data_IF_954255352272
#
_entry.id   IF_954255352272
#
_cell.length_a   1.000
_cell.length_b   1.000
_cell.length_c   1.000
_cell.angle_alpha   90.00
_cell.angle_beta   90.00
_cell.angle_gamma   90.00
#
_symmetry.space_group_name_H-M   'P 1'
#
loop_
_entity.id
_entity.type
_entity.pdbx_description
1 polymer ?
#
# COMPACT_ATOMS: atom_id res chain seq x y z
N UNK A 1 28.38 -5.13 -1.93
CA UNK A 1 27.27 -4.80 -1.81
C UNK A 1 26.82 -4.04 -1.15
N UNK A 2 25.98 -3.30 -1.09
CA UNK A 2 25.27 -2.24 -0.34
C UNK A 2 23.65 -2.88 0.28
N UNK A 3 23.77 -2.50 1.03
CA UNK A 3 22.36 -2.28 1.71
C UNK A 3 21.83 -0.98 2.31
N UNK A 4 20.59 -0.56 1.80
CA UNK A 4 20.15 0.68 1.23
C UNK A 4 19.03 0.96 1.85
N UNK A 5 18.64 1.55 3.04
CA UNK A 5 17.32 1.57 3.83
C UNK A 5 16.96 2.59 3.05
N UNK A 6 15.02 2.82 2.43
CA UNK A 6 15.01 3.56 2.13
C UNK A 6 13.57 4.02 2.62
N UNK A 7 13.24 5.51 2.85
CA UNK A 7 11.68 5.86 3.24
C UNK A 7 11.14 6.72 2.11
N UNK A 8 9.96 6.00 2.08
CA UNK A 8 9.03 7.27 1.05
C UNK A 8 8.38 8.24 1.62
N UNK A 9 8.28 9.51 1.07
CA UNK A 9 8.14 10.56 1.75
C UNK A 9 6.21 10.70 1.19
N UNK A 10 5.26 10.90 2.40
CA UNK A 10 4.00 10.76 2.17
C UNK A 10 3.14 9.55 2.16
N UNK A 11 3.81 8.69 1.67
CA UNK A 11 3.66 6.96 2.45
C UNK A 11 3.91 6.38 3.07
N UNK A 12 5.49 7.17 3.94
CA UNK A 12 5.65 6.83 5.34
C UNK A 12 6.47 5.12 5.17
N UNK A 13 6.34 4.54 4.24
CA UNK A 13 6.67 3.00 3.67
C UNK A 13 8.34 3.31 3.56
N UNK A 14 8.78 2.45 4.94
CA UNK A 14 10.55 2.10 4.96
C UNK A 14 10.85 0.52 4.40
N UNK A 15 11.28 0.41 3.56
CA UNK A 15 12.05 -0.38 3.17
C UNK A 15 13.81 -0.46 2.47
N UNK A 16 14.40 -2.11 2.62
CA UNK A 16 15.53 -2.15 2.24
C UNK A 16 15.57 -2.71 0.77
N UNK A 17 16.78 -1.89 -0.06
CA UNK A 17 17.34 -2.23 -1.19
C UNK A 17 18.81 -2.79 -1.54
N UNK A 18 19.31 -3.71 -1.60
CA UNK A 18 20.17 -4.46 -1.74
C UNK A 18 20.46 -4.03 -2.91
N UNK A 19 22.25 -3.76 -3.60
CA UNK A 19 22.31 -2.75 -4.99
C UNK A 19 24.02 -2.78 -4.78
N UNK A 20 24.66 -3.60 -5.94
CA UNK A 20 26.53 -3.46 -6.20
C UNK A 20 26.54 -1.78 -6.32
N UNK A 21 27.91 -1.63 -5.80
CA UNK A 21 28.37 -0.31 -5.69
C UNK A 21 28.40 0.33 -7.11
N UNK A 22 28.85 -0.32 -8.28
CA UNK A 22 28.97 0.04 -9.33
C UNK A 22 27.62 0.26 -10.40
N UNK A 23 26.58 -0.05 -9.92
CA UNK A 23 25.07 -0.04 -10.19
C UNK A 23 24.76 1.40 -10.10
N UNK A 24 24.07 2.21 -11.05
CA UNK A 24 24.04 3.91 -11.20
C UNK A 24 22.68 3.96 -10.26
N UNK A 25 22.49 5.34 -9.57
CA UNK A 25 21.67 5.82 -8.95
C UNK A 25 20.31 5.77 -9.90
N UNK A 26 19.90 5.69 -11.52
CA UNK A 26 18.81 5.05 -12.07
C UNK A 26 18.66 4.13 -12.09
N UNK A 27 20.04 2.91 -11.91
CA UNK A 27 19.62 1.43 -11.41
C UNK A 27 18.48 1.35 -10.18
N UNK A 28 18.51 1.82 -8.97
CA UNK A 28 17.98 2.20 -7.70
C UNK A 28 17.04 2.34 -7.80
N UNK A 29 16.23 3.84 -8.69
CA UNK A 29 15.28 4.41 -9.01
C UNK A 29 14.43 3.14 -9.50
N UNK A 30 14.94 2.35 -10.36
CA UNK A 30 13.88 1.33 -10.90
C UNK A 30 13.70 0.30 -10.22
N UNK A 31 14.38 -0.40 -9.41
CA UNK A 31 14.23 -1.19 -8.54
C UNK A 31 13.18 -0.64 -7.31
N UNK A 32 13.53 0.86 -6.93
CA UNK A 32 12.16 1.18 -5.95
C UNK A 32 10.93 0.99 -6.40
N UNK A 33 10.92 1.82 -7.77
CA UNK A 33 9.89 1.50 -8.92
C UNK A 33 9.01 0.21 -8.52
N UNK A 34 10.13 -0.74 -8.74
CA UNK A 34 9.58 -2.51 -9.11
C UNK A 34 9.15 -2.61 -7.78
N UNK A 35 9.96 -2.42 -6.84
CA UNK A 35 9.67 -2.93 -5.07
C UNK A 35 8.78 -2.58 -5.03
N UNK A 36 8.42 -1.57 -5.18
CA UNK A 36 6.78 -0.65 -4.50
C UNK A 36 5.47 -0.55 -6.04
N UNK A 37 5.79 -1.10 -7.06
CA UNK A 37 4.97 -0.57 -8.08
C UNK A 37 4.44 0.30 -8.42
N UNK A 38 5.04 1.58 -8.30
CA UNK A 38 4.44 2.44 -8.35
C UNK A 38 4.27 2.99 -10.30
N UNK A 39 3.25 3.16 -10.83
CA UNK A 39 2.60 3.29 -12.03
C UNK A 39 3.37 4.56 -12.64
N UNK A 40 4.36 5.15 -11.62
CA UNK A 40 5.11 6.91 -12.58
C UNK A 40 5.67 6.20 -13.22
N UNK A 41 6.44 7.30 -14.34
CA UNK A 41 8.01 7.48 -15.12
C UNK A 41 9.06 7.60 -13.82
N UNK A 42 10.16 6.61 -14.21
CA UNK A 42 11.52 6.09 -13.28
C UNK A 42 12.14 8.52 -12.60
N UNK A 43 11.53 9.06 -14.22
CA UNK A 43 12.46 10.52 -14.01
C UNK A 43 11.28 11.31 -12.78
N UNK A 44 10.13 10.96 -12.74
CA UNK A 44 9.43 11.07 -11.68
C UNK A 44 10.10 11.75 -10.31
N UNK A 45 10.58 10.36 -9.95
CA UNK A 45 11.13 10.18 -8.32
C UNK A 45 12.34 10.74 -8.55
N UNK A 46 12.71 11.81 -7.34
CA UNK A 46 14.01 12.15 -6.98
C UNK A 46 14.21 11.50 -5.25
N UNK A 47 15.47 10.89 -5.44
CA UNK A 47 16.01 10.56 -4.73
C UNK A 47 17.61 11.56 -3.96
N UNK A 48 16.79 11.76 -2.33
CA UNK A 48 18.15 12.53 -1.55
C UNK A 48 18.52 11.77 -0.46
N UNK A 49 19.56 11.97 -0.55
CA UNK A 49 20.64 11.33 0.53
C UNK A 49 20.23 12.22 1.67
N UNK A 50 19.42 11.16 2.71
CA UNK A 50 19.01 12.11 4.17
C UNK A 50 20.41 12.16 5.59
N UNK A 51 20.75 12.97 5.35
CA UNK A 51 22.62 13.39 6.80
C UNK A 51 21.47 14.34 7.28
N UNK A 52 21.75 14.62 8.73
CA UNK A 52 21.86 15.94 9.58
C UNK A 52 23.47 16.23 10.18
N UNK A 53 24.02 17.03 9.29
CA UNK A 53 25.25 17.37 9.26
C UNK A 53 26.20 16.15 8.73
N UNK A 54 27.32 15.97 9.41
CA UNK A 54 27.88 14.11 8.95
C UNK A 54 27.25 13.01 9.13
N UNK A 55 25.78 12.52 10.05
CA UNK A 55 25.86 11.69 10.57
C UNK A 55 23.93 11.31 9.76
N UNK A 56 24.48 9.94 10.02
CA UNK A 56 22.71 9.57 9.08
C UNK A 56 21.57 9.65 9.86
N UNK A 57 20.26 9.58 9.30
CA UNK A 57 19.60 9.52 10.29
C UNK A 57 19.56 8.39 10.77
N UNK A 58 18.83 8.58 11.84
CA UNK A 58 18.35 6.72 12.91
C UNK A 58 17.03 6.36 12.93
N UNK A 59 16.76 5.37 13.38
CA UNK A 59 14.77 4.73 12.75
C UNK A 59 14.39 5.19 14.26
N UNK A 60 15.30 5.64 15.30
CA UNK A 60 14.99 6.21 16.68
C UNK A 60 14.98 7.61 16.58
N UNK A 61 15.38 8.51 15.31
CA UNK A 61 15.63 10.16 15.29
C UNK A 61 13.65 10.55 14.83
N UNK A 62 12.98 11.30 15.77
CA UNK A 62 12.34 12.14 15.79
C UNK A 62 11.20 11.93 14.16
N UNK A 63 12.27 12.76 13.64
CA UNK A 63 11.66 12.76 12.17
C UNK A 63 11.73 11.41 11.11
N UNK A 64 11.99 10.80 11.18
CA UNK A 64 12.00 9.36 11.22
C UNK A 64 10.45 8.87 11.29
N UNK A 65 9.80 8.83 12.58
CA UNK A 65 8.87 8.50 13.70
C UNK A 65 7.66 9.33 12.46
N UNK A 66 8.18 10.41 12.71
CA UNK A 66 7.39 11.40 11.78
C UNK A 66 6.91 10.56 9.94
N UNK A 67 8.23 10.86 9.61
CA UNK A 67 7.97 10.17 8.04
C UNK A 67 6.88 9.16 8.06
N UNK A 68 7.39 7.98 9.09
CA UNK A 68 6.57 7.12 9.25
C UNK A 68 4.82 6.82 9.01
N UNK A 69 4.63 8.10 9.85
CA UNK A 69 3.43 8.25 9.66
C UNK A 69 2.98 9.68 8.98
N UNK A 70 3.75 9.38 7.59
CA UNK A 70 3.30 9.81 6.33
C UNK A 70 3.69 11.86 6.33
N UNK A 71 3.48 12.80 7.93
CA UNK A 71 4.21 13.33 8.03
C UNK A 71 5.59 14.18 7.40
N UNK A 72 6.27 15.25 6.89
CA UNK A 72 6.95 15.64 6.35
C UNK A 72 7.66 16.49 7.34
N UNK A 73 8.69 16.29 8.14
CA UNK A 73 9.42 16.95 9.52
C UNK A 73 10.17 18.12 8.66
N UNK A 74 10.37 19.14 9.39
CA UNK A 74 11.01 20.76 9.21
C UNK A 74 12.70 20.23 8.76
N UNK A 75 12.97 19.63 10.08
CA UNK A 75 14.59 18.78 9.49
C UNK A 75 15.14 18.07 7.87
N UNK A 76 13.96 17.45 7.77
CA UNK A 76 14.30 16.17 6.38
C UNK A 76 13.51 17.33 5.21
N UNK A 77 12.72 18.01 5.01
CA UNK A 77 11.97 19.50 4.41
C UNK A 77 13.00 20.23 3.78
N UNK A 78 14.38 20.38 5.08
CA UNK A 78 15.40 21.53 4.86
C UNK A 78 16.52 20.86 3.88
N UNK A 79 16.84 19.67 4.39
CA UNK A 79 17.39 18.60 3.78
C UNK A 79 17.39 18.66 2.09
N UNK A 80 15.89 18.41 1.27
CA UNK A 80 15.57 18.64 0.51
C UNK A 80 15.93 19.57 -0.81
N UNK A 81 15.89 20.64 0.60
CA UNK A 81 16.15 22.01 -0.14
C UNK A 81 17.51 22.19 -1.03
N UNK A 82 18.25 21.11 -0.17
CA UNK A 82 19.60 21.56 -0.47
C UNK A 82 20.29 20.70 -1.92
N UNK A 83 20.73 21.25 -2.85
CA UNK A 83 21.61 20.57 -4.05
C UNK A 83 22.00 19.90 -4.16
N UNK A 84 22.70 20.04 -3.51
CA UNK A 84 23.68 18.64 -2.81
C UNK A 84 23.68 17.09 -2.37
N UNK A 85 22.54 17.45 -1.63
CA UNK A 85 21.67 15.95 -1.42
C UNK A 85 20.83 15.49 -2.68
N UNK A 86 21.01 15.90 -3.27
CA UNK A 86 20.05 15.72 -4.70
C UNK A 86 20.63 14.14 -5.24
N UNK A 87 20.57 13.32 -5.54
CA UNK A 87 21.27 11.93 -6.21
C UNK A 87 20.97 11.96 -7.50
N UNK A 88 21.96 12.12 -8.31
CA UNK A 88 21.97 12.18 -9.69
C UNK A 88 21.71 10.58 -10.07
N UNK A 89 20.73 10.54 -11.26
CA UNK A 89 21.05 9.17 -11.89
C UNK A 89 22.26 8.84 -12.14
N UNK A 90 22.78 9.42 -13.19
CA UNK A 90 24.20 8.78 -13.67
C UNK A 90 25.43 8.59 -12.78
N UNK A 91 25.06 9.22 -11.43
CA UNK A 91 26.15 8.58 -10.57
C UNK A 91 26.38 7.31 -10.04
N UNK A 92 27.14 6.40 -9.66
CA UNK A 92 27.50 5.47 -9.70
C UNK A 92 26.91 4.90 -7.67
N UNK A 93 26.26 4.01 -7.21
CA UNK A 93 25.96 4.08 -5.53
C UNK A 93 27.02 4.40 -5.02
N UNK A 94 28.94 3.44 -5.08
CA UNK A 94 29.88 4.03 -4.48
C UNK A 94 30.51 5.21 -4.82
N UNK A 95 29.58 6.28 -5.38
CA UNK A 95 30.36 7.54 -5.14
C UNK A 95 30.30 8.15 -3.63
N UNK A 96 32.16 8.22 -3.19
CA UNK A 96 32.48 9.19 -2.60
C UNK A 96 31.59 10.43 -2.31
N UNK A 97 30.76 10.79 -3.04
CA UNK A 97 29.79 11.78 -2.79
C UNK A 97 29.01 11.43 -2.07
N UNK A 98 28.46 10.40 -2.18
CA UNK A 98 27.16 9.52 -1.21
C UNK A 98 27.61 9.26 0.34
N UNK A 99 29.29 9.14 0.34
CA UNK A 99 29.92 8.25 1.34
C UNK A 99 29.00 7.49 2.43
N UNK A 100 28.45 6.26 1.70
CA UNK A 100 27.53 5.22 2.21
C UNK A 100 28.59 4.29 2.51
N UNK A 101 28.37 3.92 3.75
CA UNK A 101 29.67 2.73 4.34
C UNK A 101 29.26 0.96 4.21
N UNK A 102 30.56 0.45 4.13
CA UNK A 102 30.35 -0.71 3.72
C UNK A 102 29.43 -1.67 4.81
N UNK A 103 29.13 -2.52 4.54
CA UNK A 103 27.70 -3.30 5.00
C UNK A 103 28.15 -3.91 6.57
N UNK A 104 29.16 -3.82 6.34
CA UNK A 104 30.26 -4.16 7.95
C UNK A 104 30.49 -2.93 8.82
N UNK A 105 29.90 -2.13 8.67
CA UNK A 105 30.42 -0.80 9.19
C UNK A 105 29.52 0.54 9.37
N UNK A 106 28.08 -0.17 8.74
CA UNK A 106 26.71 0.51 8.83
C UNK A 106 26.18 0.03 10.36
N UNK A 107 25.59 0.93 11.10
CA UNK A 107 24.28 0.40 12.29
C UNK A 107 23.46 0.19 11.47
N UNK A 108 22.88 -0.95 12.41
CA UNK A 108 21.00 -1.81 11.73
C UNK A 108 20.07 -0.79 11.90
N UNK A 109 20.42 0.50 12.76
CA UNK A 109 19.21 1.82 13.20
C UNK A 109 19.42 2.86 12.03
N UNK A 110 20.30 2.62 11.15
CA UNK A 110 20.85 3.89 10.39
C UNK A 110 19.68 4.04 8.96
N UNK A 111 19.45 4.92 8.28
CA UNK A 111 18.56 5.28 7.28
C UNK A 111 19.63 5.66 5.90
N UNK A 112 20.63 4.50 5.58
CA UNK A 112 21.35 4.97 4.30
C UNK A 112 20.66 5.83 3.23
N UNK A 113 19.21 5.26 2.65
CA UNK A 113 19.55 6.27 1.31
C UNK A 113 17.57 6.41 1.31
N UNK A 114 17.44 7.08 0.03
CA UNK A 114 16.60 8.02 0.15
C UNK A 114 14.65 8.10 -0.54
N UNK A 115 14.52 8.35 0.14
CA UNK A 115 12.46 9.91 -0.27
C UNK A 115 12.48 9.75 -1.86
N UNK A 116 11.45 9.16 -2.21
CA UNK A 116 11.09 9.29 -3.48
C UNK A 116 9.96 10.68 -3.22
N UNK A 117 10.10 11.78 -3.90
CA UNK A 117 9.18 12.92 -4.05
C UNK A 117 8.31 12.43 -5.56
N UNK A 118 7.27 12.53 -5.73
CA UNK A 118 6.72 12.33 -6.92
C UNK A 118 6.18 14.09 -7.53
N UNK A 119 6.78 14.56 -8.30
CA UNK A 119 6.56 15.72 -8.92
C UNK A 119 4.89 16.56 -8.85
N UNK A 120 4.60 17.31 -8.84
CA UNK A 120 3.72 17.65 -8.73
C UNK A 120 3.10 17.98 -10.26
N UNK A 121 2.17 17.77 -10.34
CA UNK A 121 2.44 17.47 -12.06
C UNK A 121 1.10 16.70 -12.59
N UNK A 122 -0.48 16.44 -12.96
CA UNK A 122 -1.30 16.37 -13.10
C UNK A 122 -1.52 14.61 -14.05
N UNK A 123 -1.59 13.31 -13.47
CA UNK A 123 -2.04 12.65 -14.56
C UNK A 123 -2.39 11.50 -13.52
N UNK A 124 -3.73 11.37 -13.57
CA UNK A 124 -4.30 10.33 -13.62
C UNK A 124 -3.66 9.10 -12.05
N UNK A 125 -3.80 9.10 -11.05
CA UNK A 125 -3.45 8.00 -10.01
C UNK A 125 -4.74 7.80 -9.64
N UNK A 126 -5.50 6.34 -10.17
CA UNK A 126 -6.65 5.42 -10.43
C UNK A 126 -6.39 5.26 -8.55
N UNK A 127 -6.13 5.79 -8.18
CA UNK A 127 -6.62 6.19 -6.48
C UNK A 127 -6.83 7.44 -5.87
N UNK A 128 -7.65 8.10 -5.09
CA UNK A 128 -8.08 9.33 -4.79
C UNK A 128 -6.70 9.40 -3.96
N UNK A 129 -6.52 10.96 -4.06
CA UNK A 129 -5.25 11.38 -3.11
C UNK A 129 -6.00 11.82 -1.24
N UNK A 130 -6.36 10.79 -1.03
CA UNK A 130 -6.77 10.91 0.19
C UNK A 130 -6.00 9.80 1.06
N UNK A 131 -5.68 10.37 2.02
CA UNK A 131 -4.55 9.56 2.94
C UNK A 131 -5.78 8.99 4.05
N UNK A 132 -4.95 7.78 4.29
CA UNK A 132 -6.25 6.52 4.93
C UNK A 132 -6.47 7.49 6.81
N UNK A 133 -5.26 8.15 7.00
CA UNK A 133 -5.44 8.74 8.16
C UNK A 133 -6.42 9.79 8.52
N UNK A 134 -6.96 10.48 7.39
CA UNK A 134 -8.00 11.29 7.14
C UNK A 134 -9.65 10.73 6.92
N UNK A 135 -9.21 9.99 6.37
CA UNK A 135 -10.78 8.84 6.04
C UNK A 135 -11.11 8.52 7.63
N UNK A 136 -9.98 7.70 8.06
CA UNK A 136 -10.05 7.13 9.35
C UNK A 136 -10.82 7.94 10.67
N UNK A 137 -10.36 8.97 10.32
CA UNK A 137 -10.80 10.35 11.76
C UNK A 137 -12.21 10.76 11.12
N UNK A 138 -12.90 10.51 10.44
CA UNK A 138 -14.26 10.63 9.81
C UNK A 138 -15.12 9.37 9.74
N UNK A 139 -14.83 7.61 9.59
CA UNK A 139 -14.68 6.97 9.54
C UNK A 139 -14.35 5.96 10.42
N UNK A 140 -14.55 6.08 11.80
CA UNK A 140 -13.61 5.12 12.60
C UNK A 140 -14.26 3.69 12.48
N UNK A 141 -14.16 2.67 12.68
CA UNK A 141 -14.53 0.88 13.11
C UNK A 141 -13.81 0.43 13.95
N UNK A 142 -15.08 -0.48 13.98
CA UNK A 142 -14.57 -1.15 15.30
C UNK A 142 -14.06 -2.86 14.55
N UNK A 143 -13.08 -3.07 15.40
CA UNK A 143 -13.01 -4.38 14.88
C UNK A 143 -14.28 -5.71 14.85
N UNK A 144 -14.05 -6.39 14.25
CA UNK A 144 -15.20 -7.58 13.94
C UNK A 144 -14.52 -8.67 14.34
N UNK A 145 -14.95 -9.44 15.52
CA UNK A 145 -14.60 -10.75 15.79
C UNK A 145 -15.69 -11.65 15.14
N UNK A 146 -15.56 -12.34 14.13
CA UNK A 146 -15.94 -13.56 13.83
C UNK A 146 -15.64 -14.90 14.54
N UNK A 147 -16.64 -15.52 15.17
CA UNK A 147 -16.19 -16.22 15.99
C UNK A 147 -15.87 -17.91 15.07
N UNK A 148 -15.02 -18.16 14.62
CA UNK A 148 -14.52 -19.02 13.96
C UNK A 148 -14.11 -20.24 14.64
N UNK A 149 -14.95 -21.23 13.67
CA UNK A 149 -14.87 -22.96 13.95
C UNK A 149 -14.32 -23.18 12.81
N UNK A 150 -13.42 -24.49 13.46
CA UNK A 150 -12.51 -25.03 12.74
C UNK A 150 -13.49 -25.91 11.66
N UNK A 151 -13.19 -25.87 10.40
CA UNK A 151 -13.63 -26.62 9.03
C UNK A 151 -13.28 -27.36 8.52
N UNK A 152 -13.88 -29.03 9.16
CA UNK A 152 -13.49 -30.23 8.55
C UNK A 152 -12.70 -29.98 6.67
N UNK A 153 -11.50 -30.54 6.45
CA UNK A 153 -11.22 -30.79 5.00
C UNK A 153 -12.46 -31.37 4.12
N UNK A 154 -13.54 -32.56 4.18
CA UNK A 154 -14.46 -32.31 3.76
C UNK A 154 -15.22 -32.01 3.88
N UNK A 155 -15.66 -30.36 4.30
CA UNK A 155 -16.59 -29.36 4.14
C UNK A 155 -16.07 -28.52 3.10
N UNK A 156 -14.34 -28.53 3.45
CA UNK A 156 -13.31 -27.75 1.87
C UNK A 156 -13.73 -27.92 1.06
N UNK A 157 -13.65 -29.32 0.11
CA UNK A 157 -14.03 -29.88 -0.75
C UNK A 157 -15.39 -29.53 -1.16
N UNK A 158 -16.47 -29.54 -0.24
CA UNK A 158 -17.89 -29.33 -0.09
C UNK A 158 -17.78 -27.53 -0.60
N UNK A 159 -17.22 -26.70 -0.10
CA UNK A 159 -16.90 -25.29 -0.15
C UNK A 159 -16.72 -25.06 -1.55
N UNK A 160 -15.31 -25.84 -1.87
CA UNK A 160 -14.98 -25.57 -3.11
C UNK A 160 -15.67 -25.63 -4.29
N UNK A 161 -16.23 -26.94 -4.38
CA UNK A 161 -17.38 -27.37 -5.13
C UNK A 161 -18.63 -26.50 -5.44
N UNK A 162 -18.88 -26.09 -4.42
CA UNK A 162 -20.45 -25.02 -4.08
C UNK A 162 -19.95 -23.73 -5.01
N UNK A 163 -18.40 -23.32 -4.39
CA UNK A 163 -17.85 -22.13 -5.27
C UNK A 163 -17.92 -21.89 -6.37
N UNK A 164 -17.89 -23.29 -7.20
CA UNK A 164 -17.69 -23.43 -9.05
C UNK A 164 -18.75 -23.57 -9.31
N UNK A 165 -20.12 -23.92 -8.90
CA UNK A 165 -21.27 -23.83 -8.66
C UNK A 165 -21.70 -22.61 -8.47
N UNK A 166 -21.60 -21.59 -7.98
CA UNK A 166 -21.75 -20.31 -7.62
C UNK A 166 -21.29 -19.24 -8.65
N UNK A 167 -19.93 -19.51 -9.07
CA UNK A 167 -19.58 -18.91 -9.41
C UNK A 167 -19.93 -18.91 -11.03
N UNK A 168 -20.72 -20.27 -11.61
CA UNK A 168 -21.02 -20.70 -12.76
C UNK A 168 -22.55 -19.77 -12.59
N UNK A 169 -23.51 -19.82 -11.66
CA UNK A 169 -24.60 -19.57 -11.45
C UNK A 169 -24.84 -17.67 -11.04
N UNK A 170 -23.47 -17.38 -11.09
CA UNK A 170 -23.43 -15.92 -10.72
C UNK A 170 -22.80 -15.37 -12.12
N UNK A 171 -23.17 -15.38 -13.23
CA UNK A 171 -21.99 -15.38 -14.39
C UNK A 171 -22.17 -14.13 -14.81
N UNK A 172 -23.42 -13.31 -14.67
CA UNK A 172 -23.70 -11.86 -15.04
C UNK A 172 -23.39 -10.86 -13.78
N UNK A 173 -22.66 -11.45 -12.71
CA UNK A 173 -22.61 -10.71 -11.56
C UNK A 173 -21.32 -9.72 -10.82
N UNK A 174 -20.49 -10.55 -11.79
CA UNK A 174 -19.12 -9.64 -11.53
C UNK A 174 -18.68 -8.76 -12.88
N UNK A 175 -18.34 -7.67 -12.41
CA UNK A 175 -17.85 -6.48 -12.58
C UNK A 175 -16.35 -6.28 -12.33
N UNK A 176 -16.04 -6.03 -13.94
CA UNK A 176 -14.14 -6.13 -13.71
C UNK A 176 -14.37 -4.65 -13.77
N UNK A 177 -13.32 -3.70 -13.31
CA UNK A 177 -12.67 -1.76 -13.32
C UNK A 177 -13.65 -1.64 -13.25
N UNK A 178 -14.66 -1.43 -12.30
CA UNK A 178 -15.97 -0.70 -12.20
C UNK A 178 -15.21 1.22 -11.53
N UNK A 179 -15.31 1.89 -12.04
CA UNK A 179 -15.24 3.57 -11.76
C UNK A 179 -16.78 4.16 -11.68
N UNK A 180 -16.96 4.41 -9.94
CA UNK A 180 -18.39 5.27 -10.12
C UNK A 180 -18.04 6.51 -9.40
N UNK A 181 -18.82 7.68 -9.80
CA UNK A 181 -18.85 9.12 -10.01
C UNK A 181 -19.74 9.62 -8.65
N UNK A 182 -19.70 9.50 -7.13
CA UNK A 182 -20.95 10.64 -6.53
C UNK A 182 -21.60 11.70 -7.14
N UNK A 183 -22.86 11.23 -6.53
CA UNK A 183 -23.74 12.14 -6.27
C UNK A 183 -23.35 13.52 -5.79
N UNK A 184 -23.51 13.23 -4.54
CA UNK A 184 -23.81 13.85 -3.44
C UNK A 184 -22.21 13.69 -2.59
N UNK A 185 -22.18 12.31 -2.46
CA UNK A 185 -20.52 12.69 -1.80
C UNK A 185 -19.55 12.72 -2.89
N UNK A 186 -18.93 13.53 -3.06
CA UNK A 186 -18.28 14.44 -3.96
C UNK A 186 -16.80 13.43 -3.77
N UNK A 187 -16.60 12.45 -4.54
CA UNK A 187 -15.60 11.23 -4.66
C UNK A 187 -15.53 10.32 -5.94
N UNK A 188 -14.67 10.07 -6.29
CA UNK A 188 -14.71 9.17 -7.51
C UNK A 188 -14.52 7.74 -6.64
N UNK A 189 -15.00 6.30 -6.54
CA UNK A 189 -14.68 5.17 -6.41
C UNK A 189 -14.08 4.43 -7.64
N UNK A 190 -13.47 3.56 -7.42
CA UNK A 190 -12.68 2.70 -8.50
C UNK A 190 -12.54 1.28 -7.39
N UNK A 191 -12.66 0.22 -8.41
CA UNK A 191 -12.64 -1.15 -8.13
C UNK A 191 -12.13 -2.38 -8.99
N UNK A 192 -11.42 -3.24 -8.77
CA UNK A 192 -10.85 -4.07 -9.84
C UNK A 192 -11.88 -5.24 -10.20
N UNK A 193 -12.95 -5.12 -9.12
CA UNK A 193 -13.91 -5.94 -9.31
C UNK A 193 -15.22 -5.74 -8.41
N UNK A 194 -16.58 -6.13 -8.74
CA UNK A 194 -17.56 -5.83 -8.04
C UNK A 194 -18.72 -6.62 -8.11
N UNK A 195 -18.68 -7.69 -6.94
CA UNK A 195 -19.87 -8.68 -6.93
C UNK A 195 -21.12 -7.86 -6.91
N UNK A 196 -22.55 -8.28 -7.34
CA UNK A 196 -23.54 -8.18 -7.24
C UNK A 196 -24.81 -8.96 -6.43
N UNK A 197 -25.09 -8.49 -5.44
CA UNK A 197 -26.35 -9.47 -5.46
C UNK A 197 -27.78 -8.77 -4.68
N UNK A 198 -28.71 -8.59 -5.50
CA UNK A 198 -29.75 -7.70 -5.00
C UNK A 198 -29.37 -6.48 -4.44
N UNK A 199 -29.53 -6.06 -3.41
CA UNK A 199 -28.60 -4.88 -2.68
C UNK A 199 -27.61 -5.06 -2.26
N UNK A 200 -27.23 -6.32 -2.00
CA UNK A 200 -25.61 -6.27 -1.72
C UNK A 200 -24.38 -5.92 -2.72
N UNK A 201 -23.64 -5.42 -2.15
CA UNK A 201 -22.17 -5.24 -3.17
C UNK A 201 -21.57 -5.93 -2.25
N UNK A 202 -20.20 -6.12 -2.69
CA UNK A 202 -19.11 -6.92 -2.21
C UNK A 202 -18.25 -6.43 -3.30
N UNK A 203 -17.03 -5.42 -3.05
CA UNK A 203 -16.34 -4.60 -3.98
C UNK A 203 -14.84 -4.87 -3.64
N UNK A 204 -14.00 -5.18 -4.41
CA UNK A 204 -12.94 -5.78 -4.07
C UNK A 204 -11.41 -4.79 -5.03
N UNK A 205 -10.53 -4.14 -4.07
CA UNK A 205 -9.73 -3.54 -4.10
C UNK A 205 -8.38 -4.29 -4.15
N UNK A 206 -7.87 -4.06 -5.60
CA UNK A 206 -6.43 -5.07 -5.39
C UNK A 206 -5.17 -3.85 -4.66
N UNK A 207 -5.00 -3.77 -3.67
CA UNK A 207 -4.17 -3.10 -3.42
C UNK A 207 -2.71 -3.67 -3.78
N UNK A 208 -1.14 -2.41 -3.79
CA UNK A 208 -0.08 -3.02 -3.81
C UNK A 208 0.40 -3.97 -2.21
N UNK A 209 1.84 -4.23 -2.31
CA UNK A 209 2.40 -4.37 -0.99
C UNK A 209 2.61 -3.72 -0.28
N UNK A 210 2.55 -2.29 -0.22
CA UNK A 210 3.18 -1.36 0.83
C UNK A 210 1.45 -0.27 1.27
N UNK A 211 1.01 -0.21 -0.30
CA UNK A 211 -0.48 0.21 -0.65
C UNK A 211 -1.42 -0.46 0.34
N UNK A 212 -1.95 -0.60 1.07
CA UNK A 212 -2.71 -1.41 2.10
C UNK A 212 -3.57 -0.56 2.40
N UNK A 213 -3.09 0.32 2.88
CA UNK A 213 -4.15 1.56 3.51
C UNK A 213 -4.39 2.48 2.87
N UNK A 214 -3.37 2.92 1.43
CA UNK A 214 -4.26 3.72 0.51
C UNK A 214 -5.14 2.79 -0.21
N UNK A 215 -5.38 1.65 -0.38
CA UNK A 215 -6.25 0.40 -1.16
C UNK A 215 -7.65 0.56 -0.59
N UNK A 216 -7.20 0.33 1.30
CA UNK A 216 -8.28 1.02 2.14
C UNK A 216 -9.35 2.18 2.30
N UNK A 217 -8.47 3.50 1.95
CA UNK A 217 -8.66 4.45 1.83
C UNK A 217 -9.99 4.56 0.71
N UNK A 218 -9.78 4.15 -0.49
CA UNK A 218 -10.04 3.97 -2.01
C UNK A 218 -11.37 3.00 -1.49
N UNK A 219 -10.88 2.31 -1.07
CA UNK A 219 -12.18 1.32 -0.77
C UNK A 219 -13.71 2.35 0.10
N UNK A 220 -12.99 2.65 0.69
CA UNK A 220 -13.85 3.01 1.90
C UNK A 220 -14.61 4.48 1.47
N UNK A 221 -13.84 5.42 0.81
CA UNK A 221 -14.39 6.47 0.17
C UNK A 221 -14.96 5.92 -1.17
N UNK A 222 -14.55 4.75 -1.74
CA UNK A 222 -15.64 4.26 -3.11
C UNK A 222 -17.14 3.80 -2.79
N UNK A 223 -17.21 3.15 -1.33
CA UNK A 223 -18.08 2.53 -0.90
C UNK A 223 -19.38 4.03 -0.80
N UNK A 224 -18.75 4.52 0.02
CA UNK A 224 -19.94 5.97 0.11
C UNK A 224 -20.12 6.43 -0.83
N UNK A 225 -19.53 6.72 -2.17
CA UNK A 225 -20.22 7.01 -3.38
C UNK A 225 -21.10 5.94 -3.67
N UNK A 226 -20.54 4.75 -3.55
CA UNK A 226 -21.61 3.61 -4.68
C UNK A 226 -22.79 3.74 -3.49
N UNK A 227 -22.96 3.61 -2.17
CA UNK A 227 -24.37 3.80 -1.57
C UNK A 227 -24.81 5.00 -1.71
N UNK A 228 -24.23 6.25 -1.84
CA UNK A 228 -24.62 7.36 -2.83
C UNK A 228 -26.00 7.27 -3.60
N UNK A 229 -24.62 6.23 -4.47
CA UNK A 229 -25.46 6.70 -6.32
C UNK A 229 -26.24 5.23 -5.85
N UNK A 230 -25.97 4.65 -5.25
CA UNK A 230 -26.82 3.20 -5.87
C UNK A 230 -28.36 3.34 -4.79
N UNK A 231 -27.72 3.70 -3.43
CA UNK A 231 -29.17 4.11 -2.51
C UNK A 231 -29.12 2.53 -1.55
N UNK A 232 -27.59 2.14 -1.14
CA UNK A 232 -27.26 1.34 0.07
C UNK A 232 -27.21 1.57 0.95
N UNK A 233 -27.54 0.92 2.29
CA UNK A 233 -27.07 1.03 3.46
C UNK A 233 -25.98 -0.25 3.50
N UNK A 234 -25.52 -0.82 3.13
CA UNK A 234 -24.35 -1.94 3.11
C UNK A 234 -23.52 -2.16 2.17
N UNK A 235 -22.16 -2.02 2.49
CA UNK A 235 -21.34 -2.30 1.07
C UNK A 235 -20.13 -3.34 2.07
N UNK A 236 -19.98 -4.43 1.14
CA UNK A 236 -19.04 -4.82 1.97
C UNK A 236 -17.53 -5.02 1.02
N UNK A 237 -16.41 -4.62 1.54
CA UNK A 237 -14.68 -4.79 1.02
C UNK A 237 -14.17 -6.30 0.80
N UNK A 238 -13.21 -6.12 0.53
CA UNK A 238 -12.02 -6.93 0.28
C UNK A 238 -10.92 -6.27 -0.43
N UNK A 239 -9.90 -5.85 0.78
CA UNK A 239 -8.63 -4.83 -0.15
C UNK A 239 -7.57 -6.01 0.49
N UNK A 240 -7.21 -6.22 -0.94
CA UNK A 240 -5.84 -6.98 -1.04
C UNK A 240 -4.95 -7.26 -2.12
N UNK A 241 -3.38 -7.35 -1.20
CA UNK A 241 -2.31 -7.53 -2.16
C UNK A 241 -2.06 -8.95 -2.05
N UNK A 242 -3.05 -9.88 -1.66
CA UNK A 242 -2.57 -11.17 -2.23
C UNK A 242 -1.83 -12.02 -0.63
N UNK A 243 -1.60 -10.99 0.05
CA UNK A 243 -0.81 -11.40 0.89
C UNK A 243 -1.78 -11.62 2.38
N UNK A 244 -2.06 -10.43 2.22
CA UNK A 244 -2.98 -9.41 3.50
C UNK A 244 -3.93 -9.61 2.67
N UNK A 245 -5.48 -10.12 3.24
CA UNK A 245 -6.87 -9.72 2.79
C UNK A 245 -7.56 -9.07 4.11
N UNK A 246 -7.96 -7.76 3.63
CA UNK A 246 -8.60 -7.37 4.51
C UNK A 246 -10.21 -7.24 4.16
N UNK A 247 -10.83 -7.14 5.47
CA UNK A 247 -12.15 -7.19 5.01
C UNK A 247 -13.21 -6.42 5.83
N UNK A 248 -13.65 -5.05 5.07
CA UNK A 248 -14.49 -4.46 6.02
C UNK A 248 -16.29 -4.42 5.57
N UNK A 249 -17.23 -4.27 6.48
CA UNK A 249 -18.61 -3.96 6.19
C UNK A 249 -18.98 -2.31 6.17
N UNK A 250 -19.32 -1.50 5.61
CA UNK A 250 -19.65 -0.39 5.65
C UNK A 250 -20.93 -0.29 6.06
N UNK A 251 -21.39 0.37 7.19
CA UNK A 251 -23.22 0.66 7.33
C UNK A 251 -23.20 2.04 7.24
N UNK A 252 -24.25 2.63 7.50
CA UNK A 252 -24.64 3.68 7.38
C UNK A 252 -24.23 4.44 9.32
N UNK A 253 -24.45 3.80 9.93
CA UNK A 253 -23.80 4.12 10.91
C UNK A 253 -22.18 4.08 12.23
N UNK A 254 -21.61 3.02 11.17
CA UNK A 254 -20.63 1.87 11.35
C UNK A 254 -19.69 1.59 10.47
N UNK A 255 -18.44 1.02 10.38
CA UNK A 255 -17.40 0.38 9.78
C UNK A 255 -17.19 -0.41 10.93
N UNK A 256 -17.12 -1.66 10.35
CA UNK A 256 -16.63 -3.27 10.80
C UNK A 256 -15.20 -3.65 10.21
N UNK A 257 -13.87 -4.00 10.55
CA UNK A 257 -13.11 -4.62 10.25
C UNK A 257 -12.85 -6.28 10.52
N UNK A 258 -12.28 -6.68 9.24
CA UNK A 258 -11.60 -8.13 9.71
C UNK A 258 -10.17 -7.74 8.98
N UNK A 259 -9.57 -9.06 9.19
CA UNK A 259 -8.24 -9.11 8.15
C UNK A 259 -7.60 -10.66 8.57
N UNK A 260 -7.33 -11.33 7.66
CA UNK A 260 -6.64 -12.33 7.79
C UNK A 260 -5.21 -12.24 6.61
N UNK A 261 -4.54 -13.03 7.12
CA UNK A 261 -2.74 -13.32 6.42
C UNK A 261 -2.69 -14.36 5.90
N UNK A 262 -2.51 -14.91 4.54
CA UNK A 262 -1.72 -15.63 3.73
C UNK A 262 -0.02 -16.41 4.02
N UNK A 263 0.03 -17.04 4.30
CA UNK A 263 1.43 -17.81 4.45
C UNK A 263 1.71 -17.82 3.13
N UNK A 264 3.31 -17.64 2.65
CA UNK A 264 3.54 -18.47 1.55
C UNK A 264 4.87 -19.36 1.92
N UNK A 265 5.10 -20.73 1.35
CA UNK A 265 6.58 -20.75 1.24
C UNK A 265 6.30 -21.64 -0.37
N UNK A 266 7.70 -20.74 -0.91
CA UNK A 266 8.27 -21.18 -2.36
C UNK A 266 7.21 -20.67 -3.38
N UNK A 267 6.37 -19.28 -2.97
CA UNK A 267 5.13 -18.63 -3.68
C UNK A 267 4.15 -19.47 -3.68
N UNK A 268 4.28 -20.58 -2.79
CA UNK A 268 2.81 -21.57 -2.40
C UNK A 268 2.04 -21.03 -1.56
N UNK A 269 0.97 -21.00 -1.44
CA UNK A 269 0.36 -20.73 -0.03
C UNK A 269 -0.08 -21.75 0.70
N UNK A 270 0.54 -21.68 2.15
CA UNK A 270 0.51 -23.06 2.75
C UNK A 270 -0.70 -23.40 3.08
N UNK A 271 -1.31 -24.67 3.80
CA UNK A 271 -2.37 -25.53 3.64
C UNK A 271 -3.05 -24.54 5.43
N UNK A 272 -1.75 -24.38 6.00
CA UNK A 272 -2.36 -23.73 7.50
C UNK A 272 -2.82 -22.27 7.37
N UNK A 273 -2.31 -22.11 6.30
CA UNK A 273 -3.18 -20.48 6.44
C UNK A 273 -4.57 -20.10 5.55
N UNK A 274 -4.78 -21.95 4.76
CA UNK A 274 -6.07 -21.58 4.36
C UNK A 274 -7.29 -21.94 5.42
N UNK A 275 -6.55 -22.80 6.34
CA UNK A 275 -7.76 -23.53 7.47
C UNK A 275 -8.26 -22.02 8.63
N UNK A 276 -7.18 -21.06 8.55
CA UNK A 276 -7.40 -19.68 9.35
C UNK A 276 -7.95 -18.32 8.84
N UNK A 277 -7.87 -18.42 7.32
CA UNK A 277 -8.52 -16.84 6.82
C UNK A 277 -10.49 -17.63 7.06
#
# INVERSE_FOLDING_TARGET
MKSLTCVVVGDGSVFVVEIEDRKKVGILKKMVKEEKMYNLPVDQFTLYVVKKGDNWLKTNDPDVTMLENGEVPKGVSDIMKKKENKMDPRYRIGNITFNFLDDYDAGEDEIHESKAKIKDGESSTGYSFVLFHEVFTIMPADEYKQFTKTIGDDKIDVLYSYLLVATKAFGEIILAEKSIVGKRVHGDGKFEFMIKRGSERLCIVKAKKTGMYQGRAQAYVGSEVLSDVEGLSTVFNIVTNYEYWWFSRIMDERVERDAAEMKFVNSIPTRISEENC
#
